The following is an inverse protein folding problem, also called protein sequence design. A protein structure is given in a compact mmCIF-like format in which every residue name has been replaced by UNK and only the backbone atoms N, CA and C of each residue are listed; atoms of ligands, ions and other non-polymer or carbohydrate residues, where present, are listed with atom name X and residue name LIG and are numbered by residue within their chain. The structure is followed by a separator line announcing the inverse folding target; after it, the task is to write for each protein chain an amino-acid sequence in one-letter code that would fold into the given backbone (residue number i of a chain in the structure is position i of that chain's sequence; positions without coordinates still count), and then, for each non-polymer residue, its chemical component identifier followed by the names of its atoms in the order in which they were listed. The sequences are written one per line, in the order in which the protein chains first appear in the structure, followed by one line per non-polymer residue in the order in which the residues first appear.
data_IF_001917545951
#
_entry.id   IF_001917545951
#
_cell.length_a   1.000
_cell.length_b   1.000
_cell.length_c   1.000
_cell.angle_alpha   90.00
_cell.angle_beta   90.00
_cell.angle_gamma   90.00
#
_symmetry.space_group_name_H-M   'P 1'
#
loop_
_entity.id
_entity.type
_entity.pdbx_description
1 polymer ?
#
# COMPACT_ATOMS: atom_id res chain seq x y z
N UNK A 1 9.53 -9.27 -2.73
CA UNK A 1 8.74 -8.88 -2.10
C UNK A 1 8.19 -10.75 -2.33
N UNK A 2 7.68 -11.48 -1.15
CA UNK A 2 6.55 -12.47 -1.59
C UNK A 2 5.39 -12.49 -0.44
N UNK A 3 4.42 -12.86 -0.35
CA UNK A 3 3.23 -12.95 0.60
C UNK A 3 3.74 -14.25 1.70
N UNK A 4 3.16 -14.20 2.20
CA UNK A 4 3.55 -14.89 3.62
C UNK A 4 2.13 -16.08 3.59
N UNK A 5 2.89 -17.16 3.74
CA UNK A 5 1.63 -18.28 3.56
C UNK A 5 1.30 -18.73 5.07
N UNK A 6 1.98 -18.87 5.80
CA UNK A 6 2.11 -18.97 7.31
C UNK A 6 1.66 -17.66 8.44
N UNK A 7 1.10 -17.86 9.40
CA UNK A 7 1.22 -16.71 10.01
C UNK A 7 2.40 -17.10 11.23
N UNK A 8 3.14 -15.81 11.86
CA UNK A 8 3.39 -15.64 12.71
C UNK A 8 3.68 -14.55 13.29
N UNK A 9 4.47 -14.02 14.52
CA UNK A 9 4.56 -13.60 15.86
C UNK A 9 6.19 -12.37 15.68
N UNK A 10 5.62 -11.30 15.48
CA UNK A 10 6.45 -10.51 16.37
C UNK A 10 7.17 -10.58 17.28
N UNK A 11 8.09 -10.26 17.32
CA UNK A 11 8.80 -10.31 18.80
C UNK A 11 8.85 -8.78 19.33
N UNK A 12 9.57 -8.83 20.71
CA UNK A 12 9.63 -7.59 21.57
C UNK A 12 11.13 -7.43 21.01
N UNK A 13 12.10 -7.90 20.73
CA UNK A 13 13.33 -7.39 20.90
C UNK A 13 13.84 -6.61 19.75
N UNK A 14 14.57 -5.64 20.62
CA UNK A 14 15.36 -5.09 19.94
C UNK A 14 16.95 -4.96 19.34
N UNK A 15 17.47 -4.33 18.48
CA UNK A 15 18.96 -4.53 18.27
C UNK A 15 19.61 -3.82 19.56
N UNK A 16 19.36 -3.48 20.20
CA UNK A 16 20.20 -3.06 21.22
C UNK A 16 20.38 -3.44 22.25
N UNK A 17 19.57 -4.69 22.29
CA UNK A 17 18.75 -5.92 23.39
C UNK A 17 20.55 -6.52 24.36
N UNK A 18 20.84 -6.34 25.50
CA UNK A 18 21.64 -7.22 26.15
C UNK A 18 21.31 -7.64 26.93
N UNK A 19 21.44 -8.90 27.76
CA UNK A 19 21.26 -9.72 26.46
C UNK A 19 19.66 -10.03 25.18
N UNK A 20 20.50 -10.53 23.94
CA UNK A 20 19.47 -10.41 23.24
C UNK A 20 18.21 -11.05 22.97
N UNK A 21 17.02 -10.53 22.85
CA UNK A 21 15.53 -11.32 23.38
C UNK A 21 15.73 -12.32 21.99
N UNK A 22 15.39 -13.64 22.59
CA UNK A 22 14.97 -14.62 21.68
C UNK A 22 13.17 -14.92 21.07
N UNK A 23 12.80 -13.82 21.57
CA UNK A 23 10.72 -13.86 21.22
C UNK A 23 10.85 -14.05 19.83
N UNK A 24 9.40 -14.16 19.58
CA UNK A 24 8.98 -13.78 18.11
C UNK A 24 9.47 -14.75 16.51
N UNK A 25 9.74 -13.86 15.59
CA UNK A 25 10.36 -14.82 14.75
C UNK A 25 11.96 -14.46 14.32
N UNK A 26 12.22 -15.47 13.69
CA UNK A 26 13.66 -15.97 13.29
C UNK A 26 13.93 -17.11 11.98
N UNK A 27 14.65 -16.90 11.26
CA UNK A 27 14.76 -17.64 10.31
C UNK A 27 14.25 -18.59 10.86
N UNK A 28 14.56 -19.59 11.72
CA UNK A 28 14.35 -21.02 11.73
C UNK A 28 12.33 -21.23 12.07
N UNK A 29 12.14 -20.78 13.35
CA UNK A 29 11.05 -20.06 13.68
C UNK A 29 9.85 -19.06 13.50
N UNK A 30 8.65 -19.56 13.16
CA UNK A 30 7.92 -18.39 12.92
C UNK A 30 7.43 -17.56 14.15
N UNK A 31 7.32 -18.58 15.40
CA UNK A 31 7.21 -18.21 16.42
C UNK A 31 8.43 -19.03 17.51
N UNK A 32 8.40 -17.91 18.70
CA UNK A 32 9.24 -18.39 19.56
C UNK A 32 8.64 -17.51 20.90
N UNK A 33 7.88 -18.10 21.38
CA UNK A 33 7.55 -17.61 22.92
C UNK A 33 7.05 -18.30 23.98
N UNK A 34 7.32 -18.17 25.12
CA UNK A 34 7.42 -18.70 26.28
C UNK A 34 7.65 -20.14 26.24
N UNK A 35 8.32 -20.35 25.56
CA UNK A 35 8.60 -22.11 25.49
C UNK A 35 8.02 -22.46 24.33
N UNK A 36 7.20 -22.33 23.67
CA UNK A 36 6.20 -22.37 22.39
C UNK A 36 6.97 -22.19 21.15
N UNK A 37 7.78 -23.36 20.56
CA UNK A 37 8.52 -23.04 19.46
C UNK A 37 7.59 -23.27 18.18
N UNK A 38 7.76 -22.60 17.27
CA UNK A 38 6.80 -23.24 15.84
C UNK A 38 7.92 -22.60 14.65
N UNK A 39 8.33 -24.10 14.12
CA UNK A 39 9.00 -23.90 13.15
C UNK A 39 8.40 -23.55 11.91
N UNK A 40 9.16 -22.13 10.63
CA UNK A 40 8.64 -22.33 9.26
C UNK A 40 8.55 -23.92 8.71
N UNK A 41 7.72 -24.14 7.92
CA UNK A 41 7.59 -25.14 6.74
C UNK A 41 9.11 -25.05 5.91
N UNK A 42 9.44 -23.85 5.42
CA UNK A 42 10.89 -23.56 5.21
C UNK A 42 11.09 -22.40 5.38
N UNK A 43 12.34 -22.81 5.63
CA UNK A 43 13.45 -21.97 6.72
C UNK A 43 13.78 -20.49 5.90
N UNK A 44 13.76 -19.45 6.80
CA UNK A 44 13.72 -18.21 6.13
C UNK A 44 12.52 -17.62 6.13
N UNK A 45 11.26 -18.15 6.00
CA UNK A 45 9.98 -18.14 5.84
C UNK A 45 9.18 -19.05 4.79
N UNK A 46 8.25 -19.58 5.24
CA UNK A 46 7.07 -19.79 3.80
C UNK A 46 6.31 -18.88 3.38
N UNK A 47 6.70 -18.81 2.42
CA UNK A 47 6.28 -17.43 1.15
C UNK A 47 5.44 -18.63 0.27
N UNK A 48 4.45 -17.44 -0.78
CA UNK A 48 3.59 -17.95 -2.09
C UNK A 48 4.86 -17.37 -2.96
N UNK A 49 6.02 -18.33 -3.84
CA UNK A 49 6.52 -17.92 -4.42
C UNK A 49 6.55 -17.25 -6.26
N UNK A 50 4.65 -17.90 -6.20
CA UNK A 50 4.13 -17.35 -8.01
C UNK A 50 4.10 -16.04 -7.55
N UNK A 51 3.81 -15.14 -6.26
CA UNK A 51 2.97 -14.38 -6.61
C UNK A 51 4.72 -13.02 -5.82
N UNK A 52 5.66 -13.23 -6.64
CA UNK A 52 6.65 -12.46 -6.56
C UNK A 52 6.68 -11.12 -6.97
N UNK A 53 7.23 -10.16 -6.22
CA UNK A 53 7.42 -9.22 -6.81
C UNK A 53 8.67 -8.85 -6.10
N UNK A 54 9.75 -7.80 -7.18
CA UNK A 54 10.81 -7.63 -7.44
C UNK A 54 10.95 -6.33 -7.62
N UNK A 55 12.23 -5.78 -6.84
CA UNK A 55 12.72 -4.32 -7.31
C UNK A 55 13.97 -3.94 -7.42
N UNK A 56 14.22 -3.79 -8.23
CA UNK A 56 16.19 -3.25 -8.22
C UNK A 56 16.25 -1.91 -7.65
N UNK A 57 17.39 -1.69 -6.75
CA UNK A 57 17.67 -0.65 -5.70
C UNK A 57 19.08 0.18 -5.90
N UNK A 58 19.67 0.30 -6.01
CA UNK A 58 20.89 1.05 -6.17
C UNK A 58 21.17 2.05 -5.09
N UNK A 59 22.99 2.69 -4.90
CA UNK A 59 22.82 3.77 -3.48
C UNK A 59 22.51 5.09 -4.06
N UNK A 60 22.03 5.16 -5.70
CA UNK A 60 21.27 6.84 -5.89
C UNK A 60 19.93 6.66 -6.09
N UNK A 61 19.59 5.51 -5.28
CA UNK A 61 17.69 5.37 -5.51
C UNK A 61 17.74 3.92 -4.33
N UNK A 62 18.24 4.14 -2.80
CA UNK A 62 17.94 3.38 -1.80
C UNK A 62 16.36 3.53 -1.38
N UNK A 63 15.10 3.97 -1.72
CA UNK A 63 14.31 3.47 -1.13
C UNK A 63 13.51 2.56 -1.94
N UNK A 64 12.98 1.62 -1.23
CA UNK A 64 11.94 0.30 -2.00
C UNK A 64 10.47 0.93 -2.24
N UNK A 65 10.20 1.23 -3.42
CA UNK A 65 9.11 1.24 -3.48
C UNK A 65 8.37 0.18 -4.59
N UNK A 66 7.20 -0.85 -4.12
CA UNK A 66 6.88 -2.14 -4.72
C UNK A 66 5.21 -1.81 -5.08
N UNK A 67 5.03 -2.11 -6.14
CA UNK A 67 3.54 -2.58 -6.42
C UNK A 67 3.07 -3.65 -5.80
N UNK A 68 2.41 -4.16 -5.21
CA UNK A 68 1.94 -5.20 -4.59
C UNK A 68 0.59 -5.42 -4.64
N UNK A 69 -0.40 -4.39 -5.63
CA UNK A 69 -1.54 -4.86 -6.01
C UNK A 69 -2.32 -5.72 -6.25
N UNK A 70 -1.42 -7.03 -7.14
CA UNK A 70 -1.87 -8.27 -7.54
C UNK A 70 -1.98 -9.21 -6.14
N UNK A 71 -0.91 -9.06 -5.40
CA UNK A 71 -0.52 -9.52 -4.24
C UNK A 71 -1.71 -9.19 -3.34
N UNK A 72 -2.37 -8.11 -3.10
CA UNK A 72 -2.94 -7.33 -1.98
C UNK A 72 -4.73 -7.92 -2.64
N UNK A 73 -4.87 -7.92 -4.38
CA UNK A 73 -5.88 -8.04 -4.40
C UNK A 73 -6.47 -9.71 -4.33
N UNK A 74 -5.26 -10.77 -4.33
CA UNK A 74 -5.60 -12.18 -3.73
C UNK A 74 -6.34 -12.19 -2.11
N UNK A 75 -5.64 -11.54 -1.42
CA UNK A 75 -5.82 -11.08 0.10
C UNK A 75 -7.40 -10.62 0.08
N UNK A 76 -7.63 -9.52 -0.62
CA UNK A 76 -8.76 -9.20 -0.34
C UNK A 76 -10.24 -9.95 -1.33
N UNK A 77 -9.41 -10.87 -2.30
CA UNK A 77 -11.17 -11.80 -2.60
C UNK A 77 -10.81 -13.63 -1.92
N UNK A 78 -9.74 -13.04 -0.62
CA UNK A 78 -9.74 -14.52 0.06
C UNK A 78 -8.96 -15.62 -0.39
N UNK A 79 -8.17 -15.19 -1.42
CA UNK A 79 -7.74 -16.61 -2.06
C UNK A 79 -7.07 -16.99 -1.12
N UNK A 80 -5.81 -16.22 -0.91
CA UNK A 80 -4.75 -15.99 0.10
C UNK A 80 -5.02 -15.48 1.64
N UNK A 81 -4.45 -15.72 2.64
CA UNK A 81 -4.61 -15.33 3.88
C UNK A 81 -3.35 -14.10 4.05
N UNK A 82 -4.18 -12.78 4.39
CA UNK A 82 -3.24 -11.85 4.55
C UNK A 82 -2.00 -12.26 5.98
N UNK A 83 -0.60 -12.70 6.04
CA UNK A 83 -0.10 -12.37 6.61
C UNK A 83 1.55 -11.87 6.56
N UNK A 84 0.96 -11.29 5.67
CA UNK A 84 2.17 -9.81 5.45
C UNK A 84 2.97 -10.58 4.61
N UNK A 85 4.34 -9.69 4.18
CA UNK A 85 5.21 -9.63 3.11
C UNK A 85 6.71 -10.24 3.64
N UNK A 86 7.50 -10.90 3.53
CA UNK A 86 8.65 -11.14 3.30
C UNK A 86 9.47 -10.67 2.27
N UNK A 87 10.68 -9.79 2.36
CA UNK A 87 11.55 -8.73 1.64
C UNK A 87 12.90 -10.17 2.20
N UNK A 88 12.99 -10.39 0.58
CA UNK A 88 14.37 -11.11 0.21
C UNK A 88 15.53 -10.59 -0.48
N UNK A 89 16.74 -10.60 -0.26
CA UNK A 89 17.55 -10.55 -1.66
C UNK A 89 17.20 -11.62 -2.87
N UNK A 90 17.03 -11.00 -3.94
CA UNK A 90 16.81 -12.26 -5.34
C UNK A 90 17.66 -13.06 -5.26
N UNK A 91 17.48 -14.19 -5.93
CA UNK A 91 18.71 -15.45 -6.18
C UNK A 91 19.63 -15.66 -5.87
N UNK A 92 20.80 -15.94 -6.15
CA UNK A 92 21.82 -16.63 -5.23
C UNK A 92 22.33 -15.57 -4.13
N UNK A 93 22.26 -14.57 -4.36
CA UNK A 93 22.77 -13.54 -3.26
C UNK A 93 21.93 -13.85 -1.87
N UNK A 94 20.54 -13.89 -1.89
CA UNK A 94 20.59 -14.78 -0.19
C UNK A 94 21.10 -15.74 0.22
N UNK A 95 21.74 -16.56 -0.57
CA UNK A 95 22.60 -17.81 0.50
C UNK A 95 23.71 -17.83 -0.06
N UNK A 96 24.65 -16.25 -0.28
CA UNK A 96 25.98 -16.38 -0.52
C UNK A 96 26.86 -16.02 0.71
N UNK A 97 27.93 -16.85 0.85
CA UNK A 97 28.78 -17.27 1.17
C UNK A 97 29.53 -15.99 1.45
N UNK A 98 30.26 -15.59 0.78
CA UNK A 98 30.97 -14.98 0.18
C UNK A 98 30.90 -13.16 0.32
N UNK A 99 29.76 -12.68 0.00
CA UNK A 99 29.38 -11.75 -0.03
C UNK A 99 28.00 -11.07 1.27
N UNK A 100 28.32 -10.84 1.89
CA UNK A 100 26.98 -10.76 3.45
C UNK A 100 26.81 -9.12 2.95
N UNK A 101 25.99 -8.86 2.39
CA UNK A 101 24.86 -8.00 2.48
C UNK A 101 23.86 -7.63 3.60
N UNK A 102 23.82 -6.62 4.09
CA UNK A 102 22.63 -5.57 4.88
C UNK A 102 22.89 -4.48 4.96
N UNK A 103 21.64 -5.04 4.82
CA UNK A 103 20.27 -3.86 4.61
C UNK A 103 19.11 -3.80 5.88
N UNK A 104 19.18 -2.62 6.14
CA UNK A 104 18.44 -2.02 7.52
C UNK A 104 17.14 -1.03 7.01
N UNK A 105 16.56 -1.01 7.68
CA UNK A 105 15.10 -0.41 7.03
C UNK A 105 14.51 -0.06 8.47
N UNK A 106 14.07 1.22 8.47
CA UNK A 106 12.96 1.81 9.62
C UNK A 106 12.02 0.80 10.10
N UNK A 107 11.44 0.56 11.02
CA UNK A 107 11.00 -0.20 11.36
C UNK A 107 9.54 1.08 11.88
N UNK A 108 7.92 0.49 11.89
CA UNK A 108 7.11 1.15 11.77
C UNK A 108 6.86 1.75 13.58
N UNK A 109 7.48 0.82 14.77
CA UNK A 109 8.07 2.05 15.97
C UNK A 109 9.03 3.00 15.53
N UNK A 110 9.54 3.13 14.97
CA UNK A 110 10.53 4.12 14.36
C UNK A 110 9.76 5.54 14.88
N UNK A 111 10.24 6.63 15.69
CA UNK A 111 10.06 8.14 15.40
C UNK A 111 10.42 8.98 14.59
N UNK A 112 10.49 8.34 13.14
CA UNK A 112 10.95 9.46 12.64
C UNK A 112 9.91 9.24 11.49
N UNK A 113 9.85 9.89 10.17
CA UNK A 113 9.15 10.33 8.80
C UNK A 113 9.05 9.37 7.89
N UNK A 114 10.41 8.15 7.91
CA UNK A 114 10.53 7.14 7.12
C UNK A 114 10.05 5.62 7.73
N UNK A 115 9.72 5.66 8.68
CA UNK A 115 8.73 4.27 8.93
C UNK A 115 7.94 4.37 7.26
N UNK A 116 7.58 2.26 7.73
CA UNK A 116 7.27 1.52 6.23
C UNK A 116 5.81 2.21 5.92
N UNK A 117 5.04 2.66 4.74
CA UNK A 117 4.00 2.89 4.21
C UNK A 117 3.02 2.06 3.28
N UNK A 118 1.71 1.54 3.64
CA UNK A 118 1.40 1.22 2.65
C UNK A 118 0.36 2.53 1.90
N UNK A 119 0.62 2.48 0.11
CA UNK A 119 0.21 3.94 0.00
C UNK A 119 -1.09 2.93 -0.98
N UNK A 120 -2.66 3.66 -1.15
CA UNK A 120 -3.65 2.92 -1.95
C UNK A 120 -3.67 3.88 -2.90
N UNK A 121 -4.47 3.46 -3.75
CA UNK A 121 -4.57 4.63 -5.14
C UNK A 121 -5.68 3.81 -6.33
N UNK A 122 -6.33 4.81 -5.41
CA UNK A 122 -7.77 4.19 -6.38
C UNK A 122 -8.42 4.86 -7.46
N UNK A 123 -9.28 4.62 -8.50
CA UNK A 123 -9.75 5.60 -9.43
C UNK A 123 -11.70 5.54 -9.28
N UNK A 124 -11.93 6.73 -8.41
CA UNK A 124 -13.39 6.66 -7.94
C UNK A 124 -14.12 6.89 -9.19
N UNK A 125 -13.82 7.28 -10.78
CA UNK A 125 -14.57 7.66 -11.23
C UNK A 125 -15.27 6.78 -12.27
N UNK A 126 -15.26 5.19 -11.96
CA UNK A 126 -16.42 4.55 -12.37
C UNK A 126 -17.30 4.29 -12.29
N UNK A 127 -18.24 5.04 -12.40
CA UNK A 127 -20.10 5.22 -11.76
C UNK A 127 -20.25 4.15 -13.17
N UNK A 128 -20.34 2.88 -12.38
CA UNK A 128 -21.92 1.66 -13.19
C UNK A 128 -22.69 2.41 -12.53
N UNK A 129 -23.58 3.05 -13.48
CA UNK A 129 -25.03 3.82 -13.34
C UNK A 129 -25.64 2.55 -14.25
N UNK A 130 -25.96 1.37 -13.78
CA UNK A 130 -26.92 0.14 -14.48
C UNK A 130 -26.95 0.49 -15.79
N UNK A 131 -28.02 0.06 -16.46
CA UNK A 131 -28.53 0.26 -18.17
C UNK A 131 -28.26 1.60 -18.70
N UNK A 132 -27.52 2.83 -18.18
CA UNK A 132 -27.31 4.11 -18.56
C UNK A 132 -26.05 3.36 -19.36
N UNK A 133 -25.86 3.99 -20.70
CA UNK A 133 -24.91 4.08 -21.37
C UNK A 133 -23.43 4.47 -20.51
N UNK A 134 -22.80 4.05 -20.89
CA UNK A 134 -21.56 4.66 -20.04
C UNK A 134 -20.87 6.35 -20.92
N UNK A 135 -21.06 7.68 -19.73
CA UNK A 135 -20.28 8.57 -20.31
C UNK A 135 -19.08 8.79 -21.04
N UNK A 136 -19.43 8.34 -22.09
CA UNK A 136 -17.92 8.42 -23.29
C UNK A 136 -17.38 9.77 -22.81
N UNK A 137 -16.41 9.79 -21.85
CA UNK A 137 -15.46 11.61 -21.72
C UNK A 137 -14.07 11.01 -21.93
N UNK A 138 -13.99 10.81 -23.54
CA UNK A 138 -12.99 10.66 -24.41
C UNK A 138 -12.79 12.25 -24.76
N UNK A 139 -13.88 12.61 -24.99
CA UNK A 139 -13.38 14.31 -24.96
C UNK A 139 -12.90 14.81 -23.62
N UNK A 140 -12.17 16.30 -24.33
CA UNK A 140 -11.59 17.05 -23.53
C UNK A 140 -12.59 17.64 -22.28
N UNK A 141 -12.89 17.08 -21.22
CA UNK A 141 -13.82 17.92 -19.77
C UNK A 141 -13.41 19.07 -19.82
N UNK A 142 -13.90 20.05 -20.92
CA UNK A 142 -13.83 21.47 -20.34
C UNK A 142 -14.46 22.27 -19.29
N UNK A 143 -15.29 21.46 -18.60
CA UNK A 143 -16.10 22.31 -17.50
C UNK A 143 -16.21 21.47 -16.35
N UNK A 144 -16.24 22.06 -15.02
CA UNK A 144 -16.37 21.61 -13.70
C UNK A 144 -17.20 22.11 -13.12
N UNK A 145 -18.07 21.46 -12.94
CA UNK A 145 -19.48 21.18 -12.18
C UNK A 145 -19.74 21.31 -10.11
N UNK A 146 -19.44 22.38 -9.59
CA UNK A 146 -19.72 22.31 -8.09
C UNK A 146 -21.10 22.62 -7.60
N UNK A 147 -21.62 21.69 -6.65
CA UNK A 147 -22.82 22.06 -5.97
C UNK A 147 -22.52 23.59 -4.96
N UNK A 148 -23.74 24.23 -4.75
CA UNK A 148 -23.95 25.45 -4.16
C UNK A 148 -24.53 25.30 -3.44
N UNK A 149 -23.93 25.98 -1.74
CA UNK A 149 -25.33 25.69 -0.12
C UNK A 149 -25.43 24.02 -0.08
N UNK A 150 -24.72 23.14 -0.54
CA UNK A 150 -24.75 21.69 -0.17
C UNK A 150 -24.96 21.62 0.98
N UNK A 151 -26.23 21.09 2.01
CA UNK A 151 -26.05 20.93 3.22
C UNK A 151 -25.55 19.45 3.84
N UNK A 152 -25.10 19.31 4.97
CA UNK A 152 -24.51 17.77 5.29
C UNK A 152 -25.79 16.64 5.26
N UNK A 153 -27.17 17.18 5.71
CA UNK A 153 -28.57 16.26 6.21
C UNK A 153 -29.49 17.20 5.47
N UNK A 154 -30.47 16.13 5.03
CA UNK A 154 -31.83 16.72 4.74
C UNK A 154 -32.64 15.97 5.42
N UNK A 155 -34.08 16.48 5.74
CA UNK A 155 -35.33 16.24 6.39
C UNK A 155 -35.95 15.28 4.95
N UNK A 156 -36.39 13.90 5.70
CA UNK A 156 -36.91 13.36 4.64
C UNK A 156 -38.28 13.88 3.88
N UNK A 157 -38.81 14.89 4.67
CA UNK A 157 -40.09 15.51 3.95
C UNK A 157 -39.82 17.05 3.00
N UNK A 158 -38.69 17.08 3.73
CA UNK A 158 -38.25 18.92 3.16
C UNK A 158 -38.32 19.21 1.56
N UNK A 159 -38.64 20.15 1.04
CA UNK A 159 -38.47 19.83 -0.57
C UNK A 159 -37.08 20.85 -0.30
N UNK A 160 -36.28 19.92 -1.33
CA UNK A 160 -34.78 20.99 -1.53
C UNK A 160 -34.67 20.79 -2.45
N UNK A 161 -33.98 22.61 -2.93
CA UNK A 161 -33.25 23.01 -4.31
C UNK A 161 -32.01 22.86 -4.47
N UNK A 162 -31.57 21.96 -4.88
CA UNK A 162 -29.87 22.09 -5.54
C UNK A 162 -29.83 22.68 -6.24
N UNK A 163 -28.94 23.73 -5.95
CA UNK A 163 -27.81 24.55 -7.14
C UNK A 163 -26.80 24.39 -7.33
N UNK A 164 -26.50 24.06 -9.14
CA UNK A 164 -25.02 23.98 -9.70
C UNK A 164 -24.62 24.60 -9.97
N UNK A 165 -23.14 25.20 -9.99
CA UNK A 165 -22.49 26.22 -11.08
C UNK A 165 -21.71 25.11 -11.62
N UNK A 166 -21.21 25.61 -12.72
CA UNK A 166 -20.07 25.24 -13.88
C UNK A 166 -19.04 25.86 -14.30
N UNK A 167 -18.45 25.84 -14.53
CA UNK A 167 -16.96 27.09 -14.96
C UNK A 167 -16.20 25.82 -16.19
N UNK A 168 -15.39 26.47 -16.41
CA UNK A 168 -14.22 26.01 -17.55
C UNK A 168 -13.26 25.53 -16.29
N UNK A 169 -12.61 24.07 -16.50
CA UNK A 169 -11.88 23.28 -15.87
C UNK A 169 -10.41 23.98 -16.05
N UNK A 170 -10.11 24.39 -17.27
CA UNK A 170 -8.91 25.07 -17.22
C UNK A 170 -9.48 26.38 -18.04
N UNK A 171 -8.68 27.18 -17.83
CA UNK A 171 -8.83 29.02 -18.37
C UNK A 171 -7.51 28.93 -19.23
N UNK A 172 -7.34 29.67 -20.34
CA UNK A 172 -6.74 29.98 -20.69
C UNK A 172 -6.07 31.23 -20.51
N UNK A 173 -4.81 31.14 -20.13
CA UNK A 173 -4.09 31.93 -19.04
C UNK A 173 -4.08 33.15 -20.49
N UNK A 174 -4.84 34.00 -20.60
CA UNK A 174 -4.21 35.17 -20.93
C UNK A 174 -3.15 36.06 -21.00
N UNK A 175 -2.69 36.71 -21.04
CA UNK A 175 -1.63 37.42 -20.34
C UNK A 175 -2.47 39.38 -20.39
N UNK A 176 -3.83 39.40 -20.41
CA UNK A 176 -4.49 40.67 -19.92
C UNK A 176 -5.09 40.57 -18.12
N UNK A 177 -4.75 41.25 -18.03
CA UNK A 177 -5.10 41.89 -16.64
C UNK A 177 -6.48 41.82 -16.28
N UNK A 178 -7.43 41.33 -16.66
CA UNK A 178 -8.77 41.21 -16.49
C UNK A 178 -8.92 39.99 -15.31
N UNK A 179 -9.57 40.44 -14.42
CA UNK A 179 -10.31 39.04 -13.42
C UNK A 179 -11.11 38.98 -13.80
N UNK A 180 -10.80 36.98 -14.26
CA UNK A 180 -12.15 36.43 -14.82
C UNK A 180 -13.08 36.46 -13.53
N UNK A 181 -14.29 36.55 -13.74
CA UNK A 181 -15.00 36.07 -12.40
C UNK A 181 -16.05 35.05 -12.75
#
# INVERSE_FOLDING_TARGET
AYPLSESWDEGVGKEADDPKTTDGCSWLYRRNKEGIQLEWTGSGGTYIASDEVTQSFSLSSPDIEMDITSIAKKWFSGENKNYGLLLRLSGSREMSSGSFEDLKFFSRQTNTIYSPKLELRWDDHTHEVGSLQPLDLTGNVENYVYQLHARESYKETETVKFRFGARKRYIDKSFTTSVQT
#
